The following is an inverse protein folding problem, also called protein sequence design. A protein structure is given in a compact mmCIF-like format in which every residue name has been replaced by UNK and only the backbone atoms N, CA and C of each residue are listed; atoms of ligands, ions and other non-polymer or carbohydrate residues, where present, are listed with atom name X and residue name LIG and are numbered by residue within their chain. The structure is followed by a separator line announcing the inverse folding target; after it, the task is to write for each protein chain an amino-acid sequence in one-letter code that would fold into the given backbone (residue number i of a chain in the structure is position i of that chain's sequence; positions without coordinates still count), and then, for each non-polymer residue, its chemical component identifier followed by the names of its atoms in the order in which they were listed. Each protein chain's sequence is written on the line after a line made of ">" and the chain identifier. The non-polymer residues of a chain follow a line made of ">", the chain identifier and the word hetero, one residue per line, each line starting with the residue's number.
data_IF_251297786885
#
_entry.id   IF_251297786885
#
_cell.length_a   1.000
_cell.length_b   1.000
_cell.length_c   1.000
_cell.angle_alpha   90.00
_cell.angle_beta   90.00
_cell.angle_gamma   90.00
#
_symmetry.space_group_name_H-M   'P 1'
#
loop_
_entity.id
_entity.type
_entity.pdbx_description
1 polymer ?
#
# COMPACT_ATOMS: atom_id res chain seq x y z
N UNK A 1 33.18 74.32 -23.70
CA UNK A 1 34.48 73.48 -23.17
C UNK A 1 33.30 72.44 -23.24
N UNK A 2 33.38 71.18 -23.66
CA UNK A 2 32.41 70.01 -23.23
C UNK A 2 32.92 69.44 -22.13
N UNK A 3 31.92 68.94 -21.52
CA UNK A 3 31.73 68.23 -20.51
C UNK A 3 30.76 66.68 -20.41
N UNK A 4 31.07 66.05 -20.30
CA UNK A 4 30.56 64.63 -20.00
C UNK A 4 30.00 64.55 -19.08
N UNK A 5 28.88 63.59 -19.12
CA UNK A 5 28.51 62.45 -18.14
C UNK A 5 27.72 61.41 -18.96
N UNK A 6 28.37 60.31 -18.42
CA UNK A 6 27.99 58.60 -18.95
C UNK A 6 27.31 58.28 -18.07
N UNK A 7 26.35 57.52 -18.30
CA UNK A 7 25.30 56.44 -17.82
C UNK A 7 25.70 55.08 -17.90
N UNK A 8 26.08 54.88 -16.77
CA UNK A 8 26.43 53.60 -15.84
C UNK A 8 25.56 52.81 -15.64
N UNK A 9 25.56 51.72 -17.10
CA UNK A 9 24.76 50.46 -16.75
C UNK A 9 25.06 49.21 -15.30
N UNK A 10 24.52 48.84 -14.32
CA UNK A 10 24.91 48.30 -13.65
C UNK A 10 24.79 46.35 -14.16
N UNK A 11 25.92 46.06 -13.95
CA UNK A 11 25.54 44.80 -14.68
C UNK A 11 25.27 43.93 -13.32
N UNK A 12 23.77 43.48 -13.33
CA UNK A 12 23.87 42.22 -12.18
C UNK A 12 24.37 41.04 -12.21
N UNK A 13 25.32 40.30 -11.59
CA UNK A 13 25.79 39.16 -11.18
C UNK A 13 24.59 38.19 -11.42
N UNK A 14 24.17 37.45 -12.65
CA UNK A 14 23.34 36.38 -12.05
C UNK A 14 24.15 35.03 -11.43
N UNK A 15 23.58 35.06 -10.33
CA UNK A 15 24.13 34.16 -9.49
C UNK A 15 23.63 32.69 -10.17
N UNK A 16 24.95 31.73 -10.79
CA UNK A 16 24.50 30.80 -11.28
C UNK A 16 24.10 29.55 -10.34
N UNK A 17 22.96 29.46 -11.13
CA UNK A 17 22.10 28.50 -10.35
C UNK A 17 22.76 27.16 -9.68
N UNK A 18 22.85 26.49 -8.30
CA UNK A 18 23.27 25.71 -7.82
C UNK A 18 23.15 24.22 -8.99
N UNK A 19 24.27 23.60 -9.52
CA UNK A 19 24.26 22.48 -9.97
C UNK A 19 22.90 21.58 -9.43
N UNK A 20 22.33 20.86 -10.38
CA UNK A 20 20.75 20.02 -9.85
C UNK A 20 21.20 18.98 -9.12
N UNK A 21 22.85 18.33 -9.32
CA UNK A 21 23.36 17.25 -8.48
C UNK A 21 23.80 17.58 -7.21
N UNK A 22 23.50 18.49 -6.60
CA UNK A 22 23.20 19.22 -5.00
C UNK A 22 22.18 19.08 -4.84
N UNK A 23 20.96 18.79 -5.43
CA UNK A 23 19.65 18.14 -4.67
C UNK A 23 19.36 16.48 -4.89
N UNK A 24 20.06 15.95 -5.21
CA UNK A 24 19.82 14.40 -5.33
C UNK A 24 20.22 13.62 -3.97
N UNK A 25 18.80 13.31 -3.57
CA UNK A 25 18.26 12.69 -2.30
C UNK A 25 19.17 11.16 -1.90
N UNK A 26 19.98 11.47 -1.08
CA UNK A 26 21.16 10.40 -0.30
C UNK A 26 20.47 8.53 -1.11
N UNK A 27 21.15 7.88 -1.42
CA UNK A 27 20.47 6.84 -1.96
C UNK A 27 19.66 6.10 -0.73
N UNK A 28 18.98 5.06 -1.32
CA UNK A 28 17.90 4.40 -0.12
C UNK A 28 18.49 3.06 0.80
N UNK A 29 18.06 3.55 1.92
CA UNK A 29 19.08 1.84 2.55
C UNK A 29 18.81 0.69 1.59
N UNK A 30 19.68 -0.25 1.47
CA UNK A 30 19.59 -1.60 0.69
C UNK A 30 18.83 -2.47 1.98
N UNK A 31 18.29 -3.52 1.38
CA UNK A 31 17.61 -4.91 1.91
C UNK A 31 18.77 -5.95 1.92
N UNK A 32 19.95 -5.44 2.59
CA UNK A 32 21.26 -6.12 2.28
C UNK A 32 20.73 -7.64 3.03
N UNK A 33 20.88 -8.66 2.57
CA UNK A 33 20.81 -9.46 3.45
C UNK A 33 22.20 -10.18 4.02
N UNK A 34 22.39 -9.74 5.17
CA UNK A 34 23.69 -9.98 6.11
C UNK A 34 24.47 -8.81 6.33
N UNK A 35 24.76 -8.37 7.48
CA UNK A 35 25.65 -7.51 7.92
C UNK A 35 27.32 -8.42 7.52
N UNK A 36 28.60 -7.56 7.68
CA UNK A 36 29.63 -8.34 7.74
C UNK A 36 30.59 -8.87 8.41
N UNK A 37 30.62 -10.09 8.61
CA UNK A 37 31.02 -10.92 9.84
C UNK A 37 30.70 -11.76 10.22
N UNK A 38 31.34 -12.76 9.66
CA UNK A 38 30.80 -14.49 10.31
C UNK A 38 31.02 -15.53 9.19
N UNK A 39 31.93 -16.09 8.78
CA UNK A 39 32.31 -17.35 7.93
C UNK A 39 30.67 -18.09 8.15
N UNK A 40 30.10 -18.43 8.07
CA UNK A 40 29.11 -19.88 7.71
C UNK A 40 28.48 -19.78 6.37
N UNK A 41 29.50 -19.91 5.01
CA UNK A 41 28.13 -20.35 4.04
C UNK A 41 27.42 -21.77 4.10
N UNK A 42 25.94 -21.05 4.81
CA UNK A 42 24.75 -21.94 4.26
C UNK A 42 24.03 -20.61 3.42
N UNK A 43 23.50 -21.15 2.35
CA UNK A 43 22.61 -19.59 1.80
C UNK A 43 21.06 -19.26 2.80
N UNK A 44 20.60 -18.99 1.95
CA UNK A 44 18.88 -17.83 2.88
C UNK A 44 18.59 -19.26 3.29
N UNK A 45 19.09 -18.95 5.15
CA UNK A 45 18.65 -20.03 6.24
C UNK A 45 16.79 -20.05 5.61
N UNK A 46 15.87 -21.07 6.19
CA UNK A 46 14.67 -21.63 5.82
C UNK A 46 13.83 -20.34 6.44
N UNK A 47 13.21 -20.43 5.59
CA UNK A 47 11.83 -18.96 6.28
C UNK A 47 11.04 -19.00 7.03
N UNK A 48 11.39 -18.79 8.57
CA UNK A 48 10.36 -18.66 9.78
C UNK A 48 8.95 -18.57 9.20
N UNK A 49 8.04 -19.54 10.08
CA UNK A 49 7.01 -18.48 9.23
C UNK A 49 6.71 -17.41 10.16
N UNK A 50 6.72 -16.13 9.50
CA UNK A 50 6.45 -14.92 10.52
C UNK A 50 5.40 -14.74 11.27
N UNK A 51 5.24 -14.19 12.63
CA UNK A 51 4.15 -14.30 13.43
C UNK A 51 3.31 -13.02 12.51
N UNK A 52 1.99 -13.43 12.93
CA UNK A 52 0.61 -12.44 12.11
C UNK A 52 0.27 -11.81 13.50
N UNK A 53 0.47 -10.36 12.60
CA UNK A 53 0.21 -9.41 13.64
C UNK A 53 -0.90 -8.32 13.07
N UNK A 54 -1.44 -7.64 13.99
CA UNK A 54 -2.82 -6.57 13.11
C UNK A 54 -3.45 -6.26 14.80
N UNK A 55 -4.45 -5.47 13.98
CA UNK A 55 -5.44 -5.25 15.77
C UNK A 55 -6.45 -5.93 15.78
N UNK A 56 -7.20 -6.06 17.29
CA UNK A 56 -8.70 -6.57 17.53
C UNK A 56 -9.17 -6.05 16.52
N UNK A 57 -10.13 -7.12 16.01
CA UNK A 57 -11.39 -6.51 14.78
C UNK A 57 -12.25 -5.78 16.01
N UNK A 58 -12.99 -4.16 15.25
CA UNK A 58 -13.95 -4.06 16.16
C UNK A 58 -15.34 -4.98 16.55
N UNK A 59 -15.49 -4.90 18.12
CA UNK A 59 -16.78 -5.71 18.51
C UNK A 59 -18.01 -5.49 17.49
N UNK A 60 -18.27 -4.37 17.00
CA UNK A 60 -19.85 -3.89 16.51
C UNK A 60 -19.71 -3.76 15.31
N UNK A 61 -18.37 -3.89 14.42
CA UNK A 61 -18.24 -3.84 12.82
C UNK A 61 -19.60 -5.02 12.26
N UNK A 62 -19.70 -4.60 11.74
CA UNK A 62 -20.90 -5.39 9.94
C UNK A 62 -20.16 -6.15 9.82
N UNK A 63 -20.03 -7.29 9.68
CA UNK A 63 -19.43 -8.46 8.75
C UNK A 63 -20.10 -8.73 7.69
N UNK A 64 -19.10 -8.18 6.56
CA UNK A 64 -19.64 -8.83 5.11
C UNK A 64 -18.58 -9.82 4.74
N UNK A 65 -19.20 -11.05 4.82
CA UNK A 65 -18.54 -12.01 3.88
C UNK A 65 -18.91 -12.22 2.49
N UNK A 66 -17.44 -12.56 1.94
CA UNK A 66 -17.12 -12.47 0.18
C UNK A 66 -16.70 -13.03 -0.02
N UNK A 67 -17.14 -13.54 -0.81
CA UNK A 67 -16.70 -15.08 -1.83
C UNK A 67 -17.41 -14.55 -3.42
N UNK A 68 -16.10 -14.57 -4.26
CA UNK A 68 -16.01 -14.10 -5.69
C UNK A 68 -16.87 -12.57 -5.78
N UNK A 69 -17.90 -12.34 -6.96
CA UNK A 69 -18.83 -11.06 -6.50
C UNK A 69 -19.98 -11.12 -5.38
N UNK A 70 -20.17 -12.30 -4.70
CA UNK A 70 -21.11 -12.03 -4.03
C UNK A 70 -20.79 -11.43 -2.20
N UNK A 71 -21.77 -10.49 -1.81
CA UNK A 71 -21.28 -10.63 -0.77
C UNK A 71 -22.75 -10.49 -0.05
N UNK A 72 -22.08 -11.42 1.62
CA UNK A 72 -23.23 -11.64 2.50
C UNK A 72 -23.47 -10.67 3.85
N UNK A 73 -24.10 -10.33 4.06
CA UNK A 73 -24.55 -9.40 5.35
C UNK A 73 -25.26 -10.10 5.63
N UNK A 74 -25.45 -10.78 7.38
CA UNK A 74 -26.05 -11.13 8.23
C UNK A 74 -26.36 -12.32 6.92
N UNK A 75 -27.92 -12.67 7.02
CA UNK A 75 -28.85 -13.45 5.88
C UNK A 75 -28.97 -12.77 5.08
N UNK A 76 -28.77 -11.35 4.26
CA UNK A 76 -28.93 -10.48 3.18
C UNK A 76 -27.85 -11.13 2.08
N UNK A 77 -28.06 -11.55 0.69
CA UNK A 77 -27.01 -11.50 -0.14
C UNK A 77 -27.05 -10.18 -1.77
N UNK A 78 -25.91 -9.76 -1.18
CA UNK A 78 -25.67 -8.34 -2.53
C UNK A 78 -24.70 -8.67 -3.38
N UNK A 79 -25.29 -8.70 -4.79
CA UNK A 79 -23.83 -8.67 -5.74
C UNK A 79 -23.83 -7.23 -6.56
N UNK A 80 -22.62 -6.69 -5.57
CA UNK A 80 -22.07 -4.91 -6.53
C UNK A 80 -22.52 -5.19 -7.42
N UNK A 81 -21.97 -5.90 -8.09
CA UNK A 81 -21.87 -5.54 -9.11
C UNK A 81 -22.83 -5.12 -10.39
N UNK A 82 -24.28 -5.35 -9.85
CA UNK A 82 -25.42 -4.81 -10.30
C UNK A 82 -26.06 -3.44 -9.19
N UNK A 83 -25.90 -2.40 -9.98
CA UNK A 83 -25.95 -1.42 -9.38
C UNK A 83 -27.16 -0.86 -8.55
N UNK A 84 -28.18 -1.43 -8.56
CA UNK A 84 -29.68 -1.79 -7.48
C UNK A 84 -29.52 -2.97 -6.30
N UNK A 85 -28.18 -3.13 -6.52
CA UNK A 85 -27.58 -4.22 -5.66
C UNK A 85 -26.57 -3.64 -4.72
N UNK A 86 -26.33 -2.76 -5.73
CA UNK A 86 -24.60 -1.99 -4.57
C UNK A 86 -25.36 -0.47 -4.09
N UNK A 87 -26.31 -0.08 -4.35
CA UNK A 87 -27.47 0.96 -4.08
C UNK A 87 -27.85 0.44 -2.51
N UNK A 88 -28.67 -0.89 -2.48
CA UNK A 88 -28.92 -1.06 -1.26
C UNK A 88 -27.92 -1.52 -0.27
N UNK A 89 -26.78 -2.28 -1.08
CA UNK A 89 -25.21 -2.62 0.14
C UNK A 89 -24.81 -1.37 0.74
N UNK A 90 -25.35 0.11 -0.25
CA UNK A 90 -24.24 1.20 0.12
C UNK A 90 -24.85 1.97 1.29
N UNK A 91 -26.70 1.83 1.20
CA UNK A 91 -27.48 2.04 2.26
C UNK A 91 -27.41 0.99 3.38
N UNK A 92 -27.09 -0.30 2.91
CA UNK A 92 -26.88 -1.09 5.13
C UNK A 92 -25.81 -0.81 5.52
N UNK A 93 -24.97 -0.54 4.51
CA UNK A 93 -23.26 0.06 5.38
C UNK A 93 -22.85 1.63 5.57
N UNK A 94 -23.76 2.23 5.69
CA UNK A 94 -23.80 3.56 5.40
C UNK A 94 -23.88 4.03 7.28
N UNK A 95 -22.41 5.31 7.33
CA UNK A 95 -22.27 5.27 8.82
C UNK A 95 -22.12 4.36 9.21
N UNK A 96 -21.17 3.22 8.92
CA UNK A 96 -21.01 1.73 10.18
C UNK A 96 -19.53 1.14 9.58
N UNK A 97 -19.31 1.12 10.77
CA UNK A 97 -17.91 0.39 10.91
C UNK A 97 -18.16 -0.82 9.88
N UNK A 98 -17.44 -1.66 8.80
CA UNK A 98 -17.50 -2.61 8.45
C UNK A 98 -16.59 -3.67 8.65
N UNK A 99 -16.04 -4.79 8.66
CA UNK A 99 -15.62 -5.51 8.31
C UNK A 99 -15.47 -7.18 7.40
N UNK A 100 -14.73 -6.55 6.57
CA UNK A 100 -14.56 -7.45 5.59
C UNK A 100 -13.77 -9.00 5.59
N UNK A 101 -15.01 -9.75 5.14
CA UNK A 101 -13.89 -11.18 4.98
C UNK A 101 -13.67 -11.82 4.36
N UNK A 102 -12.93 -11.97 3.46
CA UNK A 102 -12.71 -12.22 2.20
C UNK A 102 -12.48 -14.12 2.22
N UNK A 103 -13.26 -14.67 1.53
CA UNK A 103 -12.63 -16.19 1.25
C UNK A 103 -11.29 -16.35 0.75
N UNK A 104 -10.99 -17.77 0.36
CA UNK A 104 -9.54 -17.75 0.29
C UNK A 104 -9.83 -17.84 -1.48
N UNK A 105 -10.64 -17.57 -2.51
CA UNK A 105 -10.74 -17.58 -4.00
C UNK A 105 -11.32 -16.43 -4.54
N UNK A 106 -11.36 -15.25 -3.41
CA UNK A 106 -11.92 -13.63 -3.72
C UNK A 106 -10.64 -13.08 -4.19
N UNK A 107 -10.66 -13.11 -5.91
CA UNK A 107 -9.91 -12.09 -6.51
C UNK A 107 -10.33 -10.85 -6.21
N UNK A 108 -9.22 -9.63 -6.33
CA UNK A 108 -9.68 -8.20 -6.06
C UNK A 108 -10.14 -7.63 -7.08
N UNK A 109 -10.08 -8.52 -8.28
CA UNK A 109 -10.89 -7.62 -9.99
C UNK A 109 -12.46 -7.75 -9.51
N UNK A 110 -12.74 -9.21 -8.78
CA UNK A 110 -14.37 -9.23 -8.18
C UNK A 110 -14.96 -8.20 -7.04
N UNK A 111 -13.82 -7.71 -6.85
CA UNK A 111 -14.06 -7.03 -5.45
C UNK A 111 -14.11 -5.05 -5.56
N UNK A 112 -14.10 -4.97 -6.71
CA UNK A 112 -13.63 -3.46 -7.48
C UNK A 112 -14.92 -2.56 -7.01
N UNK A 113 -16.32 -2.85 -7.49
CA UNK A 113 -17.65 -2.50 -7.18
C UNK A 113 -17.66 -2.44 -5.54
N UNK A 114 -17.55 -3.75 -4.80
CA UNK A 114 -17.95 -3.92 -3.22
C UNK A 114 -16.72 -2.68 -2.35
N UNK A 115 -15.65 -2.49 -2.85
CA UNK A 115 -14.64 -1.66 -2.17
C UNK A 115 -15.16 0.30 -2.83
N UNK A 116 -15.46 -0.21 -3.69
CA UNK A 116 -16.03 1.30 -4.31
C UNK A 116 -17.32 1.74 -3.39
N UNK A 117 -18.40 0.72 -3.86
CA UNK A 117 -19.19 0.63 -2.85
C UNK A 117 -19.15 1.58 -1.19
N UNK A 118 -18.22 0.54 -0.35
CA UNK A 118 -17.73 0.74 1.16
C UNK A 118 -16.87 2.17 1.33
N UNK A 119 -15.82 2.76 -0.34
CA UNK A 119 -15.33 3.96 0.19
C UNK A 119 -16.08 5.01 0.43
N UNK A 120 -17.32 4.97 -0.56
CA UNK A 120 -17.78 6.35 -0.61
C UNK A 120 -19.46 6.48 0.79
N UNK A 121 -19.62 4.97 1.38
CA UNK A 121 -20.79 4.85 2.06
C UNK A 121 -20.38 4.52 3.78
N UNK A 122 -19.51 3.60 3.78
CA UNK A 122 -18.81 3.14 4.88
C UNK A 122 -17.94 4.29 5.72
N UNK A 123 -18.19 3.84 7.08
CA UNK A 123 -17.63 4.97 8.03
C UNK A 123 -16.21 5.08 8.11
N UNK A 124 -16.24 3.16 8.41
CA UNK A 124 -14.53 2.73 8.09
C UNK A 124 -14.33 1.57 8.15
N UNK A 125 -13.67 1.03 7.10
CA UNK A 125 -13.41 -0.41 6.46
C UNK A 125 -12.44 -0.77 7.12
N UNK A 126 -12.43 -2.14 7.61
CA UNK A 126 -11.26 -2.99 8.09
C UNK A 126 -11.42 -4.50 6.92
N UNK A 127 -10.17 -4.93 7.17
CA UNK A 127 -10.23 -6.38 6.30
C UNK A 127 -9.27 -7.12 7.16
N UNK A 128 -9.89 -8.19 7.59
CA UNK A 128 -9.39 -9.56 8.19
C UNK A 128 -8.32 -9.85 7.65
N UNK A 129 -8.18 -11.01 8.48
CA UNK A 129 -6.88 -11.71 8.29
C UNK A 129 -6.99 -12.98 8.39
N UNK A 130 -7.41 -13.78 7.03
CA UNK A 130 -8.10 -15.06 6.90
C UNK A 130 -7.31 -16.29 8.26
N UNK A 131 -6.44 -15.86 8.35
CA UNK A 131 -5.69 -17.11 9.44
C UNK A 131 -5.72 -17.39 10.76
N UNK A 132 -5.85 -15.56 11.08
CA UNK A 132 -5.56 -15.17 12.49
C UNK A 132 -7.07 -14.29 12.37
N UNK A 133 -7.39 -13.99 14.31
CA UNK A 133 -8.47 -13.40 14.78
C UNK A 133 -7.72 -11.52 14.69
N UNK A 134 -7.33 -11.32 13.60
CA UNK A 134 -6.84 -9.98 13.53
C UNK A 134 -7.41 -9.43 12.43
N UNK A 135 -7.20 -7.84 12.29
CA UNK A 135 -7.92 -6.48 11.08
C UNK A 135 -7.14 -5.82 11.04
N UNK A 136 -7.45 -5.14 9.96
CA UNK A 136 -6.52 -3.90 9.38
C UNK A 136 -7.55 -2.88 8.63
N UNK A 137 -7.10 -1.94 9.60
CA UNK A 137 -7.91 -0.74 9.38
C UNK A 137 -7.56 -0.18 7.92
N UNK A 138 -8.34 0.30 6.74
CA UNK A 138 -8.06 0.63 5.40
C UNK A 138 -8.87 1.95 5.55
N UNK A 139 -7.94 2.68 4.41
CA UNK A 139 -8.40 3.84 3.58
C UNK A 139 -8.36 3.00 1.94
N UNK A 140 -9.58 2.75 1.23
CA UNK A 140 -9.37 2.20 0.34
C UNK A 140 -9.68 3.61 -1.25
N UNK A 141 -8.72 2.92 -2.31
CA UNK A 141 -8.24 4.01 -3.21
C UNK A 141 -8.28 2.87 -4.15
N UNK A 142 -9.11 3.35 -5.32
CA UNK A 142 -9.12 3.17 -6.77
C UNK A 142 -7.36 3.60 -7.29
N UNK A 143 -7.46 3.17 -8.41
CA UNK A 143 -6.31 4.04 -9.44
C UNK A 143 -6.52 5.04 -9.13
N UNK A 144 -7.43 6.12 -10.05
CA UNK A 144 -7.41 7.19 -9.80
C UNK A 144 -7.36 7.96 -8.60
N UNK A 145 -8.38 7.50 -7.57
CA UNK A 145 -7.46 7.97 -5.91
C UNK A 145 -5.79 7.72 -5.28
N UNK A 146 -5.45 6.87 -5.75
CA UNK A 146 -4.01 6.71 -5.48
C UNK A 146 -3.28 7.52 -6.71
N UNK A 147 -3.43 7.88 -7.96
CA UNK A 147 -2.69 9.12 -8.78
C UNK A 147 -2.99 10.19 -8.04
N UNK A 148 -3.75 10.40 -7.57
CA UNK A 148 -4.03 11.72 -6.94
C UNK A 148 -3.15 11.77 -5.70
N UNK A 149 -3.58 10.40 -4.82
CA UNK A 149 -2.60 10.57 -3.84
C UNK A 149 -0.62 10.27 -4.02
N UNK A 150 -0.43 10.02 -5.43
CA UNK A 150 0.76 9.79 -5.46
C UNK A 150 1.23 11.46 -5.89
N UNK A 151 0.65 11.93 -6.66
CA UNK A 151 0.75 13.58 -6.99
C UNK A 151 0.96 14.62 -6.04
N UNK A 152 0.65 14.44 -4.85
CA UNK A 152 0.39 15.61 -4.00
C UNK A 152 1.88 15.77 -3.21
N UNK A 153 1.78 16.32 -3.20
CA UNK A 153 4.15 16.93 -3.20
C UNK A 153 4.35 16.32 -1.57
N UNK A 154 4.48 15.33 -1.30
CA UNK A 154 5.00 15.01 0.10
C UNK A 154 6.24 13.66 0.17
N UNK A 155 7.37 14.22 0.60
CA UNK A 155 8.45 13.41 0.96
C UNK A 155 8.03 11.93 1.58
N UNK A 156 8.45 10.78 0.84
CA UNK A 156 8.54 9.73 1.67
C UNK A 156 6.82 8.80 1.55
N UNK A 157 6.18 9.14 0.68
CA UNK A 157 4.96 8.65 0.16
C UNK A 157 5.64 6.96 0.21
N UNK A 158 5.36 5.86 0.98
CA UNK A 158 5.17 4.62 0.82
C UNK A 158 4.49 3.93 0.11
N UNK A 159 4.76 2.84 -0.58
CA UNK A 159 4.19 1.97 -1.01
C UNK A 159 4.44 0.33 -1.30
N UNK A 160 3.66 -0.73 -1.10
CA UNK A 160 4.03 -2.24 -1.31
C UNK A 160 3.42 -2.23 -2.27
N UNK A 161 4.45 -2.40 -3.46
CA UNK A 161 3.69 -3.01 -4.61
C UNK A 161 3.86 -4.85 -4.49
N UNK A 162 2.91 -5.24 -4.62
CA UNK A 162 2.86 -7.03 -4.52
C UNK A 162 2.11 -7.32 -5.65
N UNK A 163 3.70 -8.06 -6.18
CA UNK A 163 3.59 -8.82 -7.70
C UNK A 163 3.66 -10.46 -7.29
N UNK A 164 3.11 -11.40 -8.41
CA UNK A 164 3.31 -12.72 -7.77
C UNK A 164 4.29 -13.13 -8.10
N UNK A 165 5.61 -12.67 -7.60
CA UNK A 165 7.20 -13.26 -7.50
C UNK A 165 7.56 -12.16 -5.96
N UNK A 166 6.76 -11.28 -5.50
CA UNK A 166 7.21 -10.64 -4.28
C UNK A 166 6.50 -9.22 -4.08
N UNK A 167 7.18 -8.61 -3.14
CA UNK A 167 7.32 -7.38 -2.96
C UNK A 167 7.89 -6.39 -3.60
N UNK A 168 7.44 -5.16 -3.99
CA UNK A 168 8.44 -4.33 -4.39
C UNK A 168 8.29 -3.35 -3.36
N UNK A 169 9.11 -2.45 -2.56
CA UNK A 169 8.89 -1.43 -1.65
C UNK A 169 9.30 -0.64 -2.41
N UNK A 170 8.24 0.84 -2.89
CA UNK A 170 8.74 1.92 -3.42
C UNK A 170 8.71 3.38 -2.77
N UNK A 171 9.11 4.08 -3.34
CA UNK A 171 9.34 5.61 -2.38
C UNK A 171 8.38 6.34 -3.65
N UNK A 172 8.12 7.90 -3.17
CA UNK A 172 8.39 9.17 -4.22
C UNK A 172 9.67 9.20 -4.78
N UNK A 173 10.85 9.16 -4.31
CA UNK A 173 12.12 8.73 -4.53
C UNK A 173 13.24 7.77 -5.22
N UNK A 174 12.21 6.83 -6.03
CA UNK A 174 12.14 5.50 -5.90
C UNK A 174 12.11 4.35 -5.56
N UNK A 175 12.52 3.02 -5.71
CA UNK A 175 12.36 1.52 -5.41
C UNK A 175 13.35 1.33 -4.29
N UNK A 176 12.92 0.65 -3.17
CA UNK A 176 13.82 0.11 -2.18
C UNK A 176 15.05 -0.70 -2.65
N UNK A 177 16.29 -1.04 -3.02
CA UNK A 177 17.16 -1.98 -3.56
C UNK A 177 16.78 -3.43 -2.84
N UNK A 178 16.92 -4.33 -3.68
CA UNK A 178 16.62 -5.42 -3.12
C UNK A 178 17.80 -6.47 -3.40
N UNK A 179 18.03 -7.72 -3.24
CA UNK A 179 19.20 -8.56 -3.89
C UNK A 179 19.07 -8.52 -5.21
N UNK A 180 17.91 -8.29 -6.00
CA UNK A 180 17.79 -7.94 -7.29
C UNK A 180 17.83 -6.29 -7.61
N UNK A 181 18.46 -6.09 -8.94
CA UNK A 181 18.22 -4.48 -9.14
C UNK A 181 16.97 -4.84 -9.62
N UNK A 182 16.73 -5.46 -10.62
CA UNK A 182 15.48 -5.80 -11.25
C UNK A 182 14.67 -6.22 -10.96
N UNK A 183 14.87 -7.25 -9.85
CA UNK A 183 13.71 -8.00 -9.33
C UNK A 183 12.86 -7.28 -7.80
N UNK A 184 11.96 -8.15 -7.35
CA UNK A 184 11.22 -7.39 -6.15
C UNK A 184 12.31 -7.30 -4.71
N UNK A 185 11.96 -5.97 -4.34
CA UNK A 185 13.08 -5.60 -2.99
C UNK A 185 12.55 -6.74 -1.71
N UNK A 186 11.67 -7.24 -1.89
CA UNK A 186 11.65 -8.73 -1.03
C UNK A 186 11.21 -10.03 -1.94
N UNK A 187 11.92 -10.72 -3.01
CA UNK A 187 11.36 -11.97 -3.08
C UNK A 187 10.31 -13.03 -2.48
N UNK A 188 9.62 -14.12 -2.76
CA UNK A 188 8.90 -14.94 -2.76
C UNK A 188 10.32 -16.23 -2.37
N UNK A 189 9.90 -16.56 -1.14
CA UNK A 189 11.08 -17.89 -0.19
C UNK A 189 9.82 -18.99 -0.37
N UNK A 190 10.65 -19.76 -1.15
CA UNK A 190 10.20 -21.45 -1.06
C UNK A 190 8.81 -21.99 -1.38
N UNK A 191 8.22 -20.57 -1.82
CA UNK A 191 6.30 -20.22 -2.60
C UNK A 191 5.37 -19.58 -1.94
N UNK A 192 6.54 -18.90 -0.87
CA UNK A 192 5.62 -18.13 0.13
C UNK A 192 5.92 -16.63 0.22
N UNK A 193 5.35 -15.71 0.60
CA UNK A 193 5.69 -14.32 0.73
C UNK A 193 6.32 -13.84 2.02
N UNK A 194 7.69 -13.82 1.92
CA UNK A 194 8.31 -13.42 3.38
C UNK A 194 8.27 -12.02 4.01
N UNK A 195 7.22 -12.25 4.43
CA UNK A 195 6.64 -11.42 5.39
C UNK A 195 7.62 -10.49 6.54
N UNK A 196 8.49 -11.44 6.94
CA UNK A 196 9.61 -10.89 7.72
C UNK A 196 10.30 -9.92 7.12
N UNK A 197 10.82 -10.37 6.11
CA UNK A 197 11.58 -9.68 5.43
C UNK A 197 11.00 -8.03 4.93
N UNK A 198 9.33 -8.28 4.49
CA UNK A 198 8.77 -7.01 4.20
C UNK A 198 8.92 -6.27 5.40
N UNK A 199 8.39 -6.87 6.70
CA UNK A 199 8.53 -6.17 7.90
C UNK A 199 9.80 -5.21 7.97
N UNK A 200 10.88 -5.79 8.10
CA UNK A 200 12.23 -5.40 8.32
C UNK A 200 12.71 -3.96 7.19
N UNK A 201 11.97 -3.98 6.15
CA UNK A 201 12.21 -3.11 4.75
C UNK A 201 11.23 -2.16 5.28
N UNK A 202 9.96 -2.23 5.81
CA UNK A 202 9.24 -0.87 6.18
C UNK A 202 9.84 -0.89 7.62
N UNK A 203 10.29 -1.23 8.03
CA UNK A 203 11.33 -0.50 9.26
C UNK A 203 12.04 0.31 9.27
N UNK A 204 13.20 -0.38 8.00
CA UNK A 204 14.07 0.54 7.25
C UNK A 204 13.63 1.88 6.70
N UNK A 205 12.60 2.02 5.74
CA UNK A 205 12.27 2.97 5.47
C UNK A 205 11.42 3.90 6.22
N UNK A 206 10.61 3.60 6.97
CA UNK A 206 9.74 4.35 8.83
C UNK A 206 11.27 5.17 9.41
N UNK A 207 12.46 4.33 9.52
CA UNK A 207 13.13 5.16 10.32
C UNK A 207 13.92 6.39 9.22
N UNK A 208 14.23 5.94 7.68
CA UNK A 208 14.58 7.07 7.00
C UNK A 208 13.84 8.29 6.51
N UNK A 209 12.47 8.06 6.46
CA UNK A 209 11.20 8.76 6.26
C UNK A 209 10.01 8.82 7.43
N UNK A 210 10.66 9.49 8.31
CA UNK A 210 10.16 9.97 9.74
C UNK A 210 8.92 10.69 9.55
N UNK A 211 8.39 11.40 8.64
CA UNK A 211 7.06 12.27 8.44
C UNK A 211 6.41 11.50 7.62
N UNK A 212 6.70 10.75 7.25
CA UNK A 212 5.62 9.21 6.18
C UNK A 212 4.90 8.48 7.35
N UNK A 213 3.19 8.91 7.23
CA UNK A 213 2.31 8.96 8.00
C UNK A 213 1.14 7.52 7.47
N UNK A 214 1.47 7.35 5.58
CA UNK A 214 0.72 6.84 5.15
C UNK A 214 1.35 5.68 4.37
N UNK A 215 0.79 4.42 4.26
CA UNK A 215 1.44 3.51 3.14
C UNK A 215 0.52 2.68 2.58
N UNK A 216 0.58 2.67 1.27
CA UNK A 216 -0.40 2.00 0.40
C UNK A 216 -0.09 0.79 -0.26
N UNK A 217 -1.10 -0.09 0.39
CA UNK A 217 -0.69 -1.96 -0.64
C UNK A 217 -1.40 -1.01 -2.01
N UNK A 218 -0.19 -2.04 -3.00
CA UNK A 218 -0.81 -2.18 -4.57
C UNK A 218 -0.98 -3.56 -5.03
N UNK A 219 -1.78 -4.17 -4.66
CA UNK A 219 -1.66 -5.53 -5.03
C UNK A 219 -1.71 -5.54 -6.62
N UNK A 220 -1.41 -6.65 -7.59
CA UNK A 220 -1.42 -7.10 -8.46
C UNK A 220 -2.68 -7.48 -9.19
N UNK A 221 -3.84 -7.19 -10.21
CA UNK A 221 -4.99 -7.67 -10.28
C UNK A 221 -5.26 -9.00 -10.55
N UNK A 222 -4.52 -10.00 -10.36
CA UNK A 222 -4.58 -11.27 -10.03
C UNK A 222 -3.97 -11.65 -8.90
N UNK A 223 -4.32 -10.62 -7.77
CA UNK A 223 -4.11 -11.19 -6.18
C UNK A 223 -5.59 -11.63 -5.58
N UNK A 224 -5.55 -12.58 -5.05
CA UNK A 224 -6.80 -12.82 -3.86
C UNK A 224 -6.60 -11.79 -2.85
N UNK A 225 -7.77 -11.42 -2.48
CA UNK A 225 -8.08 -10.60 -1.18
C UNK A 225 -7.10 -11.12 -0.23
N UNK A 226 -7.56 -12.43 0.00
CA UNK A 226 -6.67 -12.75 1.47
C UNK A 226 -5.53 -13.09 1.37
N UNK A 227 -4.41 -12.86 0.07
CA UNK A 227 -3.24 -12.51 0.11
C UNK A 227 -2.76 -11.45 -0.01
N UNK A 228 -3.55 -10.27 -0.41
CA UNK A 228 -3.81 -9.15 -0.22
C UNK A 228 -3.34 -8.98 1.88
N UNK A 229 -4.53 -9.27 2.42
CA UNK A 229 -4.41 -9.49 3.76
C UNK A 229 -3.46 -9.72 4.68
N UNK A 230 -2.68 -10.95 4.05
CA UNK A 230 -1.99 -11.39 4.58
C UNK A 230 -0.41 -10.63 4.59
N UNK A 231 -0.48 -9.82 3.24
CA UNK A 231 1.17 -8.93 3.20
C UNK A 231 0.56 -7.80 3.92
N UNK A 232 -0.48 -7.48 4.74
CA UNK A 232 -0.94 -6.55 5.69
C UNK A 232 0.05 -6.36 6.89
N UNK A 233 0.06 -7.47 7.23
CA UNK A 233 0.58 -8.44 8.61
C UNK A 233 1.94 -7.78 9.00
N UNK A 234 2.69 -7.61 7.63
CA UNK A 234 4.30 -6.81 7.71
C UNK A 234 4.10 -4.94 7.93
N UNK A 235 3.16 -4.58 7.22
CA UNK A 235 2.59 -3.38 8.25
C UNK A 235 3.23 -3.05 9.66
N UNK A 236 2.77 -4.27 10.95
CA UNK A 236 3.00 -4.26 12.18
C UNK A 236 4.56 -4.56 12.45
N UNK A 237 4.61 -3.56 13.69
CA UNK A 237 5.87 -4.47 14.33
C UNK A 237 5.21 -5.27 15.61
N UNK A 238 4.27 -5.28 16.02
CA UNK A 238 3.87 -6.29 17.33
C UNK A 238 2.58 -6.19 16.87
N UNK A 239 1.76 -7.06 17.92
CA UNK A 239 0.42 -7.12 18.20
C UNK A 239 -0.24 -5.44 17.98
N UNK A 240 -0.99 -5.15 17.65
CA UNK A 240 -2.03 -3.69 17.65
C UNK A 240 -0.84 -2.90 17.35
N UNK A 241 0.05 -2.55 16.99
CA UNK A 241 1.28 -1.84 16.90
C UNK A 241 1.64 -1.19 15.58
N UNK A 242 0.98 -0.68 14.59
CA UNK A 242 0.77 -0.56 13.26
C UNK A 242 2.45 0.23 12.83
N UNK A 243 3.23 -0.14 12.20
CA UNK A 243 3.94 1.16 12.03
C UNK A 243 3.73 2.68 10.81
N UNK A 244 2.66 2.44 10.11
CA UNK A 244 2.21 3.62 9.50
C UNK A 244 1.03 3.91 10.61
N UNK A 245 0.43 5.22 10.28
CA UNK A 245 -0.46 5.25 10.91
C UNK A 245 -1.91 5.36 10.13
N UNK A 246 -1.49 5.52 8.52
CA UNK A 246 -2.72 4.74 7.71
C UNK A 246 -2.34 4.22 6.82
N UNK A 247 -3.24 3.13 6.70
CA UNK A 247 -2.97 1.97 5.94
C UNK A 247 -4.03 1.94 4.75
N UNK A 248 -3.36 2.19 3.38
CA UNK A 248 -4.34 2.29 2.47
C UNK A 248 -4.29 0.61 1.62
N UNK A 249 -5.39 0.31 0.93
CA UNK A 249 -5.62 -0.85 -0.18
C UNK A 249 -5.72 -0.19 -1.28
N UNK A 250 -5.19 -0.57 -2.44
CA UNK A 250 -5.24 -0.05 -3.89
C UNK A 250 -5.99 -1.11 -4.42
N UNK A 251 -7.36 -0.65 -4.83
CA UNK A 251 -8.19 -1.89 -5.85
C UNK A 251 -8.21 -1.37 -7.18
N UNK A 252 -8.38 -2.34 -7.82
CA UNK A 252 -8.83 -1.99 -9.32
C UNK A 252 -9.98 -1.04 -9.76
N UNK A 253 -10.17 -0.15 -10.41
CA UNK A 253 -10.96 0.52 -10.51
C UNK A 253 -12.33 -0.20 -10.91
N UNK A 254 -13.62 0.76 -10.59
CA UNK A 254 -14.86 -0.35 -10.53
C UNK A 254 -15.10 -0.42 -12.33
N UNK A 255 -15.74 -0.70 -12.84
CA UNK A 255 -16.09 -0.92 -14.43
C UNK A 255 -17.28 0.17 -14.92
N UNK A 256 -17.52 1.54 -15.08
CA UNK A 256 -18.11 2.40 -15.85
C UNK A 256 -19.30 1.36 -16.70
N UNK A 257 -20.55 1.72 -16.34
CA UNK A 257 -21.53 0.68 -17.22
C UNK A 257 -21.14 0.95 -18.62
N UNK A 258 -20.44 1.85 -18.74
CA UNK A 258 -20.43 1.43 -20.81
C UNK A 258 -18.79 1.36 -21.24
N UNK A 259 -18.16 0.83 -20.63
CA UNK A 259 -17.11 0.30 -21.39
C UNK A 259 -17.31 -1.59 -21.67
N UNK A 260 -18.46 -1.82 -22.33
CA UNK A 260 -18.85 -3.02 -22.79
C UNK A 260 -18.85 -2.38 -24.62
N UNK A 261 -17.98 -2.76 -24.88
CA UNK A 261 -17.40 -2.35 -26.77
C UNK A 261 -18.44 -4.31 -27.33
#
# INVERSE_FOLDING_TARGET
>A
MSGLMLVAVGCREEKTAEPLQALKPAPLPTLATKAPGGEDARGPGPSEAAPVYGEVPPSDALKLLVAGEQVRVGTELFEPLRPESAARLSERVKGRVVLVVPDADTFLAQTSELFAALRDSAEAVWLAHPDAPVAYPLVLRDEEGFRAWLSEVAPGKLRIIQRADGFELSTSVGKLPGPDANGPSVPVREGKQDLATLRRGLALLKGRFKTSEDLCLVPSFGTEVAQAARALSAVFSAPGAPVFETLCLVFPTPRHGGDAG
#
